data_IF_077284321184
#
_entry.id   IF_077284321184
#
_cell.length_a   1.000
_cell.length_b   1.000
_cell.length_c   1.000
_cell.angle_alpha   90.00
_cell.angle_beta   90.00
_cell.angle_gamma   90.00
#
_symmetry.space_group_name_H-M   'P 1'
#
loop_
_entity.id
_entity.type
_entity.pdbx_description
1 polymer ?
#
# COMPACT_ATOMS: atom_id res chain seq x y z
N UNK A 1 11.98 -11.36 5.67
CA UNK A 1 10.76 -10.97 5.74
C UNK A 1 10.08 -10.87 6.76
N UNK A 2 9.91 -9.77 7.29
CA UNK A 2 8.71 -10.19 8.31
C UNK A 2 6.98 -9.88 7.29
N UNK A 3 5.92 -10.44 8.14
CA UNK A 3 4.81 -10.11 7.50
C UNK A 3 3.73 -8.94 7.81
N UNK A 4 3.48 -8.00 7.71
CA UNK A 4 2.47 -6.95 7.90
C UNK A 4 1.77 -6.26 7.34
N UNK A 5 0.42 -5.64 8.02
CA UNK A 5 -0.72 -4.82 7.09
C UNK A 5 0.20 -3.80 6.40
N UNK A 6 -0.63 -4.11 4.98
CA UNK A 6 0.02 -2.87 3.94
C UNK A 6 -1.43 -2.61 3.76
N UNK A 7 -1.10 -1.29 3.26
CA UNK A 7 -1.91 -0.10 2.67
C UNK A 7 -1.45 0.27 1.34
N UNK A 8 -2.16 0.21 0.33
CA UNK A 8 -2.11 1.17 -0.63
C UNK A 8 -3.45 2.15 -1.24
N UNK A 9 -2.30 2.80 -1.76
CA UNK A 9 -3.28 4.25 -2.13
C UNK A 9 -2.83 4.81 -3.69
N UNK A 10 -3.07 5.47 -4.14
CA UNK A 10 -3.29 5.83 -5.64
C UNK A 10 -2.78 7.56 -4.96
N UNK A 11 -1.52 7.92 -5.78
CA UNK A 11 -1.20 9.29 -6.08
C UNK A 11 -2.26 9.84 -6.86
N UNK A 12 -2.91 10.60 -6.83
CA UNK A 12 -3.32 11.68 -7.26
C UNK A 12 -2.80 12.80 -7.75
N UNK A 13 -3.21 13.64 -9.19
CA UNK A 13 -2.73 14.69 -9.72
C UNK A 13 -2.44 15.93 -8.49
N UNK A 14 -2.90 15.56 -7.47
CA UNK A 14 -2.50 16.91 -6.75
C UNK A 14 -1.48 16.65 -5.26
N UNK A 15 -0.72 15.35 -5.47
CA UNK A 15 0.12 14.69 -4.54
C UNK A 15 1.54 15.20 -5.43
N UNK A 16 1.69 16.26 -6.21
CA UNK A 16 2.41 16.66 -6.82
C UNK A 16 4.28 16.61 -6.74
N UNK A 17 4.46 15.81 -5.85
CA UNK A 17 5.48 15.40 -5.17
C UNK A 17 6.16 14.16 -5.11
N UNK A 18 4.87 13.08 -5.00
CA UNK A 18 5.48 11.38 -4.87
C UNK A 18 6.20 11.32 -6.69
N UNK A 19 7.21 10.40 -6.54
CA UNK A 19 8.19 10.32 -7.39
C UNK A 19 7.86 8.72 -8.44
N UNK A 20 6.08 8.14 -7.57
CA UNK A 20 5.57 7.15 -8.80
C UNK A 20 4.08 7.24 -7.98
N UNK A 21 2.96 6.69 -8.80
CA UNK A 21 1.48 6.68 -8.70
C UNK A 21 1.04 5.77 -7.37
N UNK A 22 1.77 4.98 -6.82
CA UNK A 22 1.03 3.98 -5.37
C UNK A 22 2.11 4.89 -4.14
N UNK A 23 1.40 4.85 -3.38
CA UNK A 23 1.75 4.82 -2.09
C UNK A 23 1.55 3.34 -1.59
N UNK A 24 2.90 2.79 -0.82
CA UNK A 24 2.87 1.58 -0.25
C UNK A 24 2.91 1.40 1.10
N UNK A 25 1.80 1.63 1.73
CA UNK A 25 2.62 1.82 3.42
C UNK A 25 1.94 0.47 4.61
N UNK A 26 3.36 0.70 5.08
CA UNK A 26 3.44 -0.86 6.30
C UNK A 26 3.18 0.00 7.56
N UNK A 27 2.22 -1.16 8.27
CA UNK A 27 2.62 -0.62 10.11
C UNK A 27 3.52 -0.91 10.62
N UNK A 28 4.33 0.40 11.09
CA UNK A 28 5.30 0.18 11.65
C UNK A 28 5.41 0.03 13.03
N UNK A 29 4.43 0.62 14.29
CA UNK A 29 3.51 0.26 15.21
C UNK A 29 2.84 1.37 15.74
N UNK A 30 2.76 1.82 17.29
CA UNK A 30 2.04 2.74 17.94
C UNK A 30 2.39 3.90 18.38
N UNK A 31 2.71 4.85 18.57
CA UNK A 31 2.93 5.84 19.51
C UNK A 31 2.09 6.51 19.81
N UNK A 32 1.73 7.00 20.96
CA UNK A 32 0.61 7.37 22.08
C UNK A 32 -0.73 7.29 21.41
N UNK A 33 -0.91 6.10 21.17
CA UNK A 33 -2.00 4.96 20.55
C UNK A 33 -2.47 5.66 18.85
N UNK A 34 -1.48 6.36 18.34
CA UNK A 34 -1.61 7.08 16.44
C UNK A 34 -0.69 5.26 16.17
N UNK A 35 -1.34 5.12 14.64
CA UNK A 35 -0.71 4.07 13.93
C UNK A 35 0.71 5.04 13.15
N UNK A 36 1.33 4.29 13.21
CA UNK A 36 3.02 5.17 12.34
C UNK A 36 3.06 3.83 11.24
N UNK A 37 2.82 4.42 10.26
CA UNK A 37 2.94 3.68 8.73
C UNK A 37 4.50 4.22 8.20
N UNK A 38 5.23 3.32 7.63
CA UNK A 38 6.57 3.67 6.92
C UNK A 38 5.91 3.43 5.18
N UNK A 39 6.54 4.21 4.51
CA UNK A 39 6.15 4.88 3.22
C UNK A 39 7.27 3.99 2.43
N UNK A 40 6.76 3.56 1.05
CA UNK A 40 7.30 3.18 0.05
C UNK A 40 6.50 4.12 -1.40
N UNK A 41 7.36 3.77 -2.57
CA UNK A 41 6.54 3.86 -3.83
C UNK A 41 6.72 3.26 -4.46
N UNK A 42 5.79 2.85 -5.21
CA UNK A 42 5.82 1.86 -6.54
C UNK A 42 5.13 2.48 -8.04
N UNK A 43 5.96 1.88 -8.99
CA UNK A 43 5.28 2.42 -10.38
C UNK A 43 3.86 0.98 -10.56
N UNK A 44 3.90 0.14 -10.02
CA UNK A 44 3.03 -1.16 -10.12
C UNK A 44 2.86 -1.45 -8.79
N UNK A 45 1.51 -2.20 -8.12
CA UNK A 45 1.39 -2.95 -7.13
C UNK A 45 0.69 -4.11 -7.54
N UNK A 46 1.57 -5.55 -7.45
CA UNK A 46 0.79 -6.91 -7.65
C UNK A 46 0.12 -7.02 -6.45
N UNK A 47 -1.01 -8.35 -6.09
CA UNK A 47 -1.41 -9.09 -5.32
C UNK A 47 -1.30 -10.45 -5.38
N UNK A 48 -0.88 -10.85 -4.65
CA UNK A 48 -0.75 -12.83 -4.70
C UNK A 48 -1.56 -12.82 -3.24
N UNK A 49 -1.09 -12.30 -2.39
CA UNK A 49 -1.80 -12.24 -1.45
C UNK A 49 -3.43 -11.92 -1.83
N UNK A 50 -4.65 -11.92 -0.16
CA UNK A 50 -6.03 -11.43 -0.38
C UNK A 50 -5.53 -10.05 -0.27
N UNK A 51 -6.78 -9.27 -0.51
CA UNK A 51 -6.49 -7.92 -0.07
C UNK A 51 -8.64 -8.14 0.20
N UNK A 52 -8.17 -6.94 0.67
CA UNK A 52 -9.61 -6.01 1.54
C UNK A 52 -9.45 -5.04 0.59
N UNK A 53 -10.87 -4.62 0.09
CA UNK A 53 -11.22 -3.28 -0.45
C UNK A 53 -11.91 -2.44 -0.28
N UNK A 54 -12.26 -1.16 0.15
CA UNK A 54 -13.46 -0.68 0.71
C UNK A 54 -12.83 1.30 -0.57
N UNK A 55 -13.81 1.78 -0.48
CA UNK A 55 -13.99 2.91 -0.85
C UNK A 55 -14.95 4.13 0.16
N UNK A 56 -13.93 5.69 -0.44
CA UNK A 56 -14.77 6.64 0.08
C UNK A 56 -15.23 7.05 -0.77
N UNK A 57 -15.98 8.16 -1.33
CA UNK A 57 -16.99 9.22 -2.42
C UNK A 57 -16.47 10.55 -1.72
N UNK A 58 -15.27 10.94 -2.37
CA UNK A 58 -14.99 12.48 -1.96
C UNK A 58 -15.34 13.52 -2.60
N UNK A 59 -15.86 13.43 -3.83
CA UNK A 59 -17.07 14.49 -4.52
C UNK A 59 -17.85 13.65 -5.06
N UNK A 60 -19.14 14.13 -5.27
CA UNK A 60 -20.27 13.44 -6.22
C UNK A 60 -19.28 13.01 -7.34
N UNK A 61 -19.85 11.04 -7.36
CA UNK A 61 -19.66 10.57 -8.61
C UNK A 61 -18.30 9.91 -8.54
N UNK A 62 -17.21 10.84 -7.35
CA UNK A 62 -15.44 10.00 -7.42
C UNK A 62 -15.31 9.61 -6.13
N UNK A 63 -15.25 8.27 -6.73
CA UNK A 63 -14.72 7.06 -5.50
C UNK A 63 -12.98 7.26 -4.81
N UNK A 64 -12.52 6.74 -4.12
CA UNK A 64 -11.46 6.90 -4.06
C UNK A 64 -11.39 5.65 -3.12
N UNK A 65 -10.64 4.50 -3.83
CA UNK A 65 -10.41 3.17 -3.56
C UNK A 65 -9.16 3.15 -2.64
N UNK A 66 -9.34 2.26 -1.67
CA UNK A 66 -8.73 1.66 -0.87
C UNK A 66 -8.42 0.11 -0.38
N UNK A 67 -6.87 -0.16 -0.56
CA UNK A 67 -6.70 -1.81 -0.43
C UNK A 67 -5.85 -1.99 0.78
N UNK A 68 -6.33 -3.27 1.52
CA UNK A 68 -5.91 -3.53 2.31
C UNK A 68 -5.37 -4.80 2.70
N UNK A 69 -3.98 -5.10 2.72
CA UNK A 69 -3.72 -6.87 3.08
C UNK A 69 -2.88 -7.50 3.96
N UNK A 70 -2.57 -8.07 4.92
CA UNK A 70 -1.92 -8.59 5.13
C UNK A 70 -0.69 -9.85 5.40
N UNK A 71 0.27 -9.48 4.55
CA UNK A 71 1.48 -10.38 3.75
C UNK A 71 2.74 -9.87 3.79
N UNK A 72 3.75 -10.20 2.85
CA UNK A 72 5.06 -10.03 3.13
C UNK A 72 4.94 -9.07 1.31
N UNK A 73 5.88 -8.04 1.82
CA UNK A 73 6.13 -6.81 0.46
C UNK A 73 7.76 -8.13 -0.35
N UNK A 74 7.84 -7.89 -1.74
CA UNK A 74 8.53 -8.12 -2.49
C UNK A 74 8.92 -6.91 -3.32
N UNK A 75 9.92 -6.58 -4.21
CA UNK A 75 10.65 -5.79 -4.37
C UNK A 75 10.97 -5.52 -5.98
N UNK A 76 10.97 -5.17 -7.15
CA UNK A 76 11.59 -5.78 -7.87
C UNK A 76 11.54 -4.43 -8.80
N UNK A 77 12.41 -3.86 -8.66
CA UNK A 77 12.66 -2.33 -8.86
C UNK A 77 11.47 -1.39 -8.53
N UNK A 78 11.15 -0.93 -9.22
CA UNK A 78 9.77 -0.17 -8.86
C UNK A 78 8.12 -0.86 -8.79
N UNK A 79 8.21 -2.01 -8.94
CA UNK A 79 7.43 -2.95 -8.96
C UNK A 79 7.24 -3.92 -7.39
N UNK A 80 6.22 -3.37 -6.96
CA UNK A 80 5.82 -3.91 -5.27
C UNK A 80 5.10 -5.46 -5.73
N UNK A 81 5.72 -6.22 -4.96
CA UNK A 81 4.00 -7.40 -4.68
C UNK A 81 3.67 -7.69 -3.30
N UNK A 82 2.96 -7.97 -3.07
CA UNK A 82 2.23 -8.30 -1.97
C UNK A 82 1.75 -9.83 -1.77
N UNK A 83 2.55 -10.34 -1.02
CA UNK A 83 2.97 -11.96 -0.88
C UNK A 83 1.49 -12.51 0.26
N UNK A 84 1.17 -13.82 0.13
CA UNK A 84 0.85 -14.20 1.19
C UNK A 84 2.14 -15.46 1.52
N UNK A 85 3.20 -15.84 1.16
CA UNK A 85 4.38 -16.27 1.78
C UNK A 85 5.66 -15.21 1.35
N UNK A 86 6.40 -15.72 2.48
CA UNK A 86 8.03 -14.63 2.28
C UNK A 86 8.65 -15.02 0.72
N UNK A 87 8.93 -13.83 0.32
CA UNK A 87 10.18 -14.35 -1.10
C UNK A 87 11.12 -15.08 -0.40
N UNK A 88 11.12 -16.25 -1.52
CA UNK A 88 12.08 -17.29 -1.60
C UNK A 88 13.19 -16.80 -1.48
N UNK A 89 14.80 -17.05 -0.80
CA UNK A 89 15.64 -16.14 -0.74
C UNK A 89 16.36 -17.08 -2.00
#
# INVERSE_FOLDING_TARGET
MERSWVYIRFNTRNDNDNPLPWRVLTERGRVDGVLELDQQFAAEVRFTATAVTSCDEVETGVLKWHLKAHGYLAWDGDVCTVCDQPAVP
#
